data_IF_556860260290
#
_entry.id   IF_556860260290
#
_cell.length_a   1.000
_cell.length_b   1.000
_cell.length_c   1.000
_cell.angle_alpha   90.00
_cell.angle_beta   90.00
_cell.angle_gamma   90.00
#
_symmetry.space_group_name_H-M   'P 1'
#
loop_
_entity.id
_entity.type
_entity.pdbx_description
1 polymer ?
#
# COMPACT_ATOMS: atom_id res chain seq x y z
N UNK A 1 -22.77 12.56 -7.53
CA UNK A 1 -21.35 12.30 -8.35
C UNK A 1 -20.13 11.34 -7.31
N UNK A 2 -20.50 9.97 -7.82
CA UNK A 2 -19.81 8.65 -7.14
C UNK A 2 -18.51 9.30 -7.51
N UNK A 3 -17.15 8.98 -6.23
CA UNK A 3 -15.95 8.97 -6.63
C UNK A 3 -15.61 7.59 -7.14
N UNK A 4 -14.92 7.75 -8.74
CA UNK A 4 -14.21 7.04 -9.26
C UNK A 4 -13.08 6.69 -8.89
N UNK A 5 -12.74 5.69 -7.97
CA UNK A 5 -11.38 5.83 -7.28
C UNK A 5 -10.48 5.18 -8.10
N UNK A 6 -10.09 6.08 -9.22
CA UNK A 6 -9.02 5.70 -9.88
C UNK A 6 -7.70 4.48 -9.26
N UNK A 7 -8.05 3.50 -10.06
CA UNK A 7 -6.58 2.32 -9.82
C UNK A 7 -5.20 2.78 -9.63
N UNK A 8 -5.07 3.70 -9.22
CA UNK A 8 -3.58 4.32 -8.80
C UNK A 8 -3.54 4.18 -6.95
N UNK A 9 -3.88 2.70 -6.37
CA UNK A 9 -4.10 3.57 -5.03
C UNK A 9 -2.91 3.90 -4.63
N UNK A 10 -3.16 4.69 -3.82
CA UNK A 10 -2.07 6.07 -3.29
C UNK A 10 -1.39 5.09 -2.50
N UNK A 11 -0.06 4.92 -2.55
CA UNK A 11 0.52 4.86 -1.37
C UNK A 11 0.51 5.39 -0.31
N UNK A 12 -0.01 6.29 0.04
CA UNK A 12 -0.65 6.79 1.35
C UNK A 12 -1.66 5.80 2.19
N UNK A 13 -2.29 4.80 1.02
CA UNK A 13 -3.62 4.19 1.47
C UNK A 13 -2.67 2.63 2.73
N UNK A 14 -1.93 2.32 1.76
CA UNK A 14 -0.70 1.42 2.25
C UNK A 14 -0.16 1.56 3.34
N UNK A 15 0.31 2.81 3.18
CA UNK A 15 0.87 3.58 4.40
C UNK A 15 0.18 3.61 5.64
N UNK A 16 -1.15 3.93 5.37
CA UNK A 16 -1.85 4.10 6.86
C UNK A 16 -3.03 2.87 7.22
N UNK A 17 -2.20 1.44 6.27
CA UNK A 17 -2.89 0.34 6.73
C UNK A 17 -1.87 -0.17 7.28
N UNK A 18 -0.50 -0.29 6.57
CA UNK A 18 0.39 -0.83 6.81
C UNK A 18 1.78 -0.01 7.55
N UNK A 19 2.03 -0.01 8.87
CA UNK A 19 3.09 0.96 9.54
C UNK A 19 4.51 0.38 9.16
N UNK A 20 4.76 -0.78 8.62
CA UNK A 20 5.79 -1.30 8.06
C UNK A 20 6.02 -0.99 6.78
N UNK A 21 5.35 0.25 6.10
CA UNK A 21 5.36 0.35 4.40
C UNK A 21 6.84 1.34 3.98
N UNK A 22 7.66 0.14 2.80
CA UNK A 22 8.39 1.20 2.72
C UNK A 22 8.27 1.81 0.94
N UNK A 23 8.33 3.04 1.33
CA UNK A 23 8.20 4.20 -0.07
C UNK A 23 8.74 3.46 -0.85
N UNK A 24 9.97 3.47 -0.95
CA UNK A 24 11.74 3.30 -1.28
C UNK A 24 11.37 2.26 -2.32
N UNK A 25 11.04 0.98 -2.00
CA UNK A 25 10.56 -0.44 -2.59
C UNK A 25 9.13 -0.36 -2.92
N UNK A 26 8.49 0.44 -2.73
CA UNK A 26 6.63 0.08 -2.64
C UNK A 26 6.34 -1.21 -1.96
N UNK A 27 6.91 -1.89 -1.25
CA UNK A 27 6.71 -2.69 -0.56
C UNK A 27 6.28 -2.98 0.70
N UNK A 28 5.47 -3.30 1.49
CA UNK A 28 4.94 -3.43 3.11
C UNK A 28 5.78 -4.76 3.87
N UNK A 29 5.98 -4.76 4.96
CA UNK A 29 5.94 -6.14 5.83
C UNK A 29 4.40 -6.75 5.83
N UNK A 30 3.97 -7.96 5.07
CA UNK A 30 3.06 -8.58 6.34
C UNK A 30 3.28 -9.43 7.44
N UNK A 31 2.12 -9.27 8.03
CA UNK A 31 2.08 -10.13 9.50
C UNK A 31 2.92 -11.57 9.23
N UNK A 32 2.98 -12.05 8.20
CA UNK A 32 3.81 -13.31 7.31
C UNK A 32 5.48 -13.13 7.88
N UNK A 33 5.74 -11.52 7.72
CA UNK A 33 7.27 -11.35 8.62
C UNK A 33 7.69 -11.11 6.77
N UNK A 34 7.16 -10.94 5.71
CA UNK A 34 7.56 -11.01 4.21
C UNK A 34 7.49 -9.57 3.97
N UNK A 35 8.16 -9.26 2.80
CA UNK A 35 7.71 -8.19 1.97
C UNK A 35 6.70 -8.27 0.86
N UNK A 36 5.85 -8.02 0.86
CA UNK A 36 4.39 -8.00 -0.26
C UNK A 36 4.61 -6.49 -1.01
N UNK A 37 5.05 -6.57 -2.61
CA UNK A 37 4.72 -5.53 -3.02
C UNK A 37 2.94 -4.78 -3.14
N UNK A 38 3.09 -3.63 -2.70
CA UNK A 38 1.62 -2.98 -2.59
C UNK A 38 1.22 -2.60 -4.33
N UNK A 39 0.65 -3.45 -4.79
CA UNK A 39 -0.39 -3.66 -6.16
C UNK A 39 -2.02 -2.98 -5.75
N UNK A 40 -2.34 -1.88 -5.05
CA UNK A 40 -3.44 -1.93 -5.29
C UNK A 40 -4.55 -0.85 -5.86
#
# INVERSE_FOLDING_TARGET
>A
MGPARGSNVNVAACQARYRSYDVRTNTFLGYDGVRHPCNL
#
